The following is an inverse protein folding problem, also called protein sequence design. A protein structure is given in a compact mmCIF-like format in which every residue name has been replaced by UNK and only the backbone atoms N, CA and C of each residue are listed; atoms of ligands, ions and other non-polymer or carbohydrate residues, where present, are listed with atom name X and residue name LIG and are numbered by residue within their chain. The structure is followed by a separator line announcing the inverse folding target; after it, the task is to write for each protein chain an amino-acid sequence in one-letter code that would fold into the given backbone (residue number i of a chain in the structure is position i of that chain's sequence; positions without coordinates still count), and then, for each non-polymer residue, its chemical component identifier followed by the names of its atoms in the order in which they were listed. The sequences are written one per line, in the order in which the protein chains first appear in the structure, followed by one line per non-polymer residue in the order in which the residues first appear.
data_IF_674995487212
#
_entry.id   IF_674995487212
#
_cell.length_a   1.000
_cell.length_b   1.000
_cell.length_c   1.000
_cell.angle_alpha   90.00
_cell.angle_beta   90.00
_cell.angle_gamma   90.00
#
_symmetry.space_group_name_H-M   'P 1'
#
loop_
_entity.id
_entity.type
_entity.pdbx_description
1 polymer ?
#
# COMPACT_ATOMS: atom_id res chain seq x y z
N UNK A 1 35.91 -27.42 -23.34
CA UNK A 1 34.80 -26.25 -24.01
C UNK A 1 33.81 -26.37 -23.47
N UNK A 2 33.19 -27.51 -23.48
CA UNK A 2 32.25 -28.32 -22.95
C UNK A 2 31.71 -28.12 -21.04
N UNK A 3 32.82 -28.40 -20.06
CA UNK A 3 32.46 -28.09 -18.81
C UNK A 3 32.05 -26.75 -18.15
N UNK A 4 32.95 -25.67 -19.05
CA UNK A 4 32.54 -24.54 -18.84
C UNK A 4 31.01 -23.90 -19.08
N UNK A 5 30.38 -24.75 -19.95
CA UNK A 5 29.00 -24.29 -20.45
C UNK A 5 28.11 -24.75 -19.53
N UNK A 6 28.42 -25.97 -18.62
CA UNK A 6 28.03 -26.68 -17.62
C UNK A 6 27.41 -25.65 -16.62
N UNK A 7 28.93 -25.24 -15.88
CA UNK A 7 28.85 -24.43 -14.77
C UNK A 7 28.39 -23.88 -15.00
N UNK A 8 28.25 -22.47 -16.06
CA UNK A 8 27.09 -21.67 -16.78
C UNK A 8 26.04 -21.74 -16.55
N UNK A 9 25.62 -23.04 -17.29
CA UNK A 9 24.18 -23.31 -16.52
C UNK A 9 23.55 -23.49 -15.52
N UNK A 10 24.77 -23.92 -14.90
CA UNK A 10 24.16 -24.32 -12.84
C UNK A 10 24.06 -23.01 -12.29
N UNK A 11 24.41 -22.37 -12.69
CA UNK A 11 24.98 -21.03 -11.91
C UNK A 11 23.94 -20.21 -12.30
N UNK A 12 23.42 -20.07 -13.51
CA UNK A 12 21.98 -19.33 -14.10
C UNK A 12 20.84 -19.93 -13.70
N UNK A 13 20.92 -21.61 -13.43
CA UNK A 13 19.34 -21.80 -12.58
C UNK A 13 19.83 -21.51 -11.63
N UNK A 14 20.72 -21.84 -10.63
CA UNK A 14 20.76 -20.75 -9.07
C UNK A 14 20.28 -19.34 -9.22
N UNK A 15 20.69 -18.90 -9.70
CA UNK A 15 20.47 -17.29 -9.83
C UNK A 15 19.05 -17.17 -10.12
N UNK A 16 18.50 -18.11 -11.07
CA UNK A 16 16.58 -18.04 -10.99
C UNK A 16 16.28 -18.53 -9.89
N UNK A 17 16.70 -19.21 -8.91
CA UNK A 17 15.73 -19.49 -7.72
C UNK A 17 15.68 -18.46 -6.75
N UNK A 18 14.83 -18.26 -6.29
CA UNK A 18 14.66 -17.03 -5.46
C UNK A 18 15.30 -17.64 -3.94
N UNK A 19 16.16 -16.76 -3.38
CA UNK A 19 17.14 -17.43 -2.25
C UNK A 19 16.27 -17.40 -1.05
N UNK A 20 16.53 -17.88 -0.29
CA UNK A 20 15.73 -18.54 1.40
C UNK A 20 15.75 -16.99 1.79
N UNK A 21 16.72 -15.83 1.55
CA UNK A 21 16.57 -14.54 2.44
C UNK A 21 15.53 -14.12 1.39
N UNK A 22 15.50 -13.89 0.41
CA UNK A 22 14.28 -13.12 -0.66
C UNK A 22 12.98 -13.69 -0.35
N UNK A 23 12.60 -15.56 0.45
CA UNK A 23 11.50 -15.81 0.77
C UNK A 23 11.27 -15.43 2.05
N UNK A 24 12.28 -14.93 2.97
CA UNK A 24 11.93 -14.68 4.49
C UNK A 24 11.82 -13.30 4.15
N UNK A 25 12.73 -12.41 3.54
CA UNK A 25 11.66 -10.99 3.31
C UNK A 25 10.57 -10.62 2.79
N UNK A 26 10.26 -10.97 2.14
CA UNK A 26 8.71 -11.71 1.20
C UNK A 26 7.71 -12.04 2.56
N UNK A 27 8.22 -12.56 3.11
CA UNK A 27 7.19 -13.14 4.26
C UNK A 27 7.04 -12.19 5.45
N UNK A 28 8.25 -11.48 5.61
CA UNK A 28 7.82 -10.18 6.63
C UNK A 28 7.33 -8.85 6.17
N UNK A 29 7.36 -8.61 4.98
CA UNK A 29 6.87 -7.46 3.83
C UNK A 29 5.13 -8.33 4.02
N UNK A 30 4.65 -9.27 3.86
CA UNK A 30 2.89 -10.04 3.76
C UNK A 30 3.08 -9.38 5.38
N UNK A 31 3.56 -9.67 6.42
CA UNK A 31 3.11 -9.71 8.00
C UNK A 31 2.59 -8.20 8.42
N UNK A 32 4.02 -7.72 8.12
CA UNK A 32 3.83 -6.02 8.40
C UNK A 32 2.79 -5.23 7.37
N UNK A 33 2.64 -5.86 6.18
CA UNK A 33 1.06 -4.97 5.58
C UNK A 33 0.28 -5.88 5.89
N UNK A 34 -0.32 -7.06 6.70
CA UNK A 34 -1.22 -6.86 7.23
C UNK A 34 -1.49 -6.73 8.60
N UNK A 35 -0.68 -6.31 9.26
CA UNK A 35 -0.46 -5.24 10.49
C UNK A 35 -0.54 -4.01 10.15
N UNK A 36 0.14 -3.34 8.86
CA UNK A 36 -0.37 -1.71 8.42
C UNK A 36 -1.92 -1.75 8.18
N UNK A 37 -2.69 -3.37 7.44
CA UNK A 37 -3.88 -3.43 6.63
C UNK A 37 -5.23 -3.04 8.05
N UNK A 38 -4.74 -4.02 9.28
CA UNK A 38 -5.37 -4.04 10.44
C UNK A 38 -5.13 -2.54 11.20
N UNK A 39 -4.31 -1.54 11.32
CA UNK A 39 -4.33 -0.61 11.64
C UNK A 39 -4.97 0.31 11.15
N UNK A 40 -4.84 0.65 10.02
CA UNK A 40 -5.45 1.49 8.80
C UNK A 40 -6.71 1.49 8.78
N UNK A 41 -7.42 0.04 8.39
CA UNK A 41 -8.66 -0.05 9.37
C UNK A 41 -9.61 -0.36 10.25
N UNK A 42 -8.80 -0.13 11.39
CA UNK A 42 -9.03 0.58 12.73
C UNK A 42 -8.68 2.40 13.21
N UNK A 43 -8.04 2.69 12.81
CA UNK A 43 -8.07 4.49 12.41
C UNK A 43 -8.97 4.68 11.73
N UNK A 44 -9.25 4.67 10.51
CA UNK A 44 -10.04 5.01 9.41
C UNK A 44 -11.64 4.64 9.95
N UNK A 45 -12.05 3.61 10.99
CA UNK A 45 -13.03 3.17 11.13
C UNK A 45 -13.30 4.07 12.11
N UNK A 46 -12.50 4.18 13.19
CA UNK A 46 -12.74 5.13 14.73
C UNK A 46 -12.74 6.43 14.16
N UNK A 47 -11.60 7.24 13.07
CA UNK A 47 -11.95 8.88 12.33
C UNK A 47 -13.18 8.76 12.04
N UNK A 48 -14.16 8.14 11.07
CA UNK A 48 -15.12 8.30 10.22
C UNK A 48 -16.26 8.45 11.47
N UNK A 49 -16.14 7.12 12.11
CA UNK A 49 -17.38 6.77 13.42
C UNK A 49 -17.07 8.70 14.37
N UNK A 50 -16.08 8.77 14.39
CA UNK A 50 -15.75 10.40 15.27
C UNK A 50 -16.32 11.76 14.62
N UNK A 51 -15.79 11.56 13.20
CA UNK A 51 -16.37 12.66 12.77
C UNK A 51 -17.38 12.55 12.03
N UNK A 52 -18.54 11.59 12.13
CA UNK A 52 -20.02 11.77 11.95
C UNK A 52 -20.22 12.11 13.33
N UNK A 53 -20.09 11.50 14.29
CA UNK A 53 -20.61 12.13 15.69
C UNK A 53 -19.78 13.38 16.02
N UNK A 54 -19.18 14.02 15.77
CA UNK A 54 -18.88 15.08 15.98
C UNK A 54 -18.82 16.27 14.99
N UNK A 55 -19.97 15.56 13.24
CA UNK A 55 -19.75 16.36 12.74
C UNK A 55 -18.78 17.12 11.77
N UNK A 56 -17.91 16.49 11.76
CA UNK A 56 -16.18 16.99 11.54
C UNK A 56 -16.13 16.37 10.60
N UNK A 57 -16.10 17.59 9.16
CA UNK A 57 -15.74 17.31 7.98
C UNK A 57 -13.77 16.70 7.50
N UNK A 58 -13.09 17.41 8.69
CA UNK A 58 -11.52 17.01 9.01
C UNK A 58 -11.36 15.58 9.23
N UNK A 59 -11.97 15.29 9.98
CA UNK A 59 -12.02 13.25 10.72
C UNK A 59 -12.32 12.67 9.48
N UNK A 60 -13.79 13.08 9.13
CA UNK A 60 -13.89 11.63 8.18
C UNK A 60 -13.07 12.01 7.01
N UNK A 61 -12.66 13.24 6.48
CA UNK A 61 -11.53 13.17 5.71
C UNK A 61 -10.38 12.36 5.87
N UNK A 62 -9.41 12.25 6.82
CA UNK A 62 -8.45 11.45 7.62
C UNK A 62 -8.84 10.07 7.77
N UNK A 63 -10.11 9.81 8.25
CA UNK A 63 -10.28 8.16 8.02
C UNK A 63 -10.42 7.65 6.48
N UNK A 64 -10.99 8.53 5.88
CA UNK A 64 -10.56 8.06 3.91
C UNK A 64 -8.97 8.20 3.47
N UNK A 65 -8.55 8.89 4.05
CA UNK A 65 -7.21 9.06 3.82
C UNK A 65 -6.34 7.70 4.74
N UNK A 66 -6.46 7.39 5.32
CA UNK A 66 -6.26 6.07 5.96
C UNK A 66 -7.05 4.40 5.14
N UNK A 67 -7.83 4.89 4.70
CA UNK A 67 -8.65 3.74 3.52
C UNK A 67 -7.26 3.80 2.49
N UNK A 68 -7.32 4.88 2.05
CA UNK A 68 -6.01 4.77 0.67
C UNK A 68 -5.11 4.27 1.40
N UNK A 69 -4.44 4.59 2.11
CA UNK A 69 -2.77 3.96 2.78
C UNK A 69 -3.66 2.19 3.01
N UNK A 70 -4.83 1.70 3.59
CA UNK A 70 -5.04 0.17 3.46
C UNK A 70 -5.12 0.05 2.48
N UNK A 71 -5.18 0.18 0.84
CA UNK A 71 -4.97 -0.46 -0.35
C UNK A 71 -3.60 -0.71 -0.65
N UNK A 72 -3.35 0.32 -0.06
CA UNK A 72 -1.22 -0.65 -0.59
C UNK A 72 -1.12 -1.15 0.33
N UNK A 73 -1.69 -1.32 1.31
CA UNK A 73 -1.25 -2.79 2.01
C UNK A 73 -2.17 -4.12 1.45
N UNK A 74 -3.29 -3.64 1.04
CA UNK A 74 -3.89 -5.13 0.21
C UNK A 74 -2.99 -5.55 -1.06
N UNK A 75 -2.58 -4.39 -1.63
CA UNK A 75 -1.40 -4.87 -3.13
C UNK A 75 -0.36 -5.71 -2.51
N UNK A 76 0.07 -5.40 -1.48
CA UNK A 76 1.07 -6.32 -1.26
C UNK A 76 1.04 -7.66 -0.53
N UNK A 77 -0.29 -7.42 0.44
CA UNK A 77 -0.39 -8.90 0.65
C UNK A 77 -1.31 -9.45 -0.67
N UNK A 78 -1.46 -9.20 -1.64
CA UNK A 78 -1.80 -9.88 -2.34
C UNK A 78 -0.66 -10.21 -3.41
N UNK A 79 -0.09 -9.49 -3.70
CA UNK A 79 1.21 -10.37 -4.68
C UNK A 79 2.24 -10.67 -3.80
N UNK A 80 1.89 -10.54 -2.92
CA UNK A 80 3.11 -12.11 -1.89
C UNK A 80 2.33 -13.02 -1.53
N UNK A 81 1.43 -13.20 -2.22
CA UNK A 81 0.38 -14.72 -1.68
C UNK A 81 0.27 -15.56 -2.81
N UNK A 82 1.04 -16.81 -2.03
CA UNK A 82 0.92 -17.89 -3.38
C UNK A 82 1.45 -18.13 -4.35
N UNK A 83 0.91 -18.30 -5.25
CA UNK A 83 1.89 -18.85 -6.73
C UNK A 83 2.06 -17.53 -7.65
N UNK A 84 1.76 -16.18 -7.07
CA UNK A 84 1.81 -14.93 -7.01
C UNK A 84 3.46 -14.26 -6.86
N UNK A 85 3.47 -15.02 -6.16
CA UNK A 85 5.00 -14.28 -5.23
C UNK A 85 6.13 -14.38 -6.39
N UNK A 86 6.47 -15.38 -7.15
CA UNK A 86 7.21 -15.61 -8.37
C UNK A 86 6.98 -14.90 -9.92
N UNK A 87 5.67 -15.09 -9.49
CA UNK A 87 5.30 -14.14 -11.18
C UNK A 87 5.68 -13.03 -11.63
N UNK A 88 6.38 -12.89 -12.59
CA UNK A 88 6.33 -11.55 -13.42
C UNK A 88 5.24 -10.40 -13.49
N UNK A 89 4.05 -11.40 -14.26
CA UNK A 89 2.59 -10.75 -14.58
C UNK A 89 1.98 -10.11 -13.67
N UNK A 90 2.31 -11.09 -12.13
CA UNK A 90 1.30 -10.36 -10.99
C UNK A 90 2.18 -9.03 -10.17
N UNK A 91 3.60 -9.07 -10.51
CA UNK A 91 4.50 -8.16 -10.14
C UNK A 91 3.84 -6.66 -11.59
N UNK A 92 3.87 -6.77 -12.52
CA UNK A 92 3.53 -5.56 -13.63
C UNK A 92 1.82 -5.69 -13.28
N UNK A 93 1.05 -6.31 -12.73
CA UNK A 93 -0.22 -6.13 -12.12
C UNK A 93 0.10 -5.40 -10.96
N UNK A 94 0.63 -5.72 -10.12
CA UNK A 94 0.59 -4.95 -8.68
C UNK A 94 1.35 -2.91 -9.06
N UNK A 95 2.33 -3.05 -10.02
CA UNK A 95 2.78 -1.59 -10.44
C UNK A 95 1.62 -1.18 -10.98
N UNK A 96 0.54 -1.75 -11.87
CA UNK A 96 -0.72 -1.10 -12.30
C UNK A 96 -1.35 -1.15 -11.55
N UNK A 97 -1.94 -1.66 -10.33
CA UNK A 97 -2.44 -1.16 -9.31
C UNK A 97 -2.06 -0.20 -8.96
N UNK A 98 -1.14 -0.07 -8.24
CA UNK A 98 -0.55 1.06 -7.51
C UNK A 98 -0.36 2.29 -8.53
N UNK A 99 -0.28 2.13 -9.55
CA UNK A 99 0.01 3.34 -10.73
C UNK A 99 -1.30 4.26 -10.64
N UNK A 100 -2.59 3.72 -10.67
CA UNK A 100 -3.93 3.67 -10.67
C UNK A 100 -4.47 3.83 -9.88
N UNK A 101 -4.29 3.44 -8.57
CA UNK A 101 -4.50 4.19 -7.42
C UNK A 101 -3.59 5.22 -7.17
N UNK A 102 -2.80 5.71 -7.40
CA UNK A 102 -2.15 7.04 -7.36
C UNK A 102 -2.86 8.16 -7.98
N UNK A 103 -2.74 7.81 -9.20
CA UNK A 103 -3.63 8.53 -10.01
C UNK A 103 -5.13 8.83 -9.78
N UNK A 104 -6.32 7.86 -9.18
CA UNK A 104 -7.15 8.28 -8.55
C UNK A 104 -7.03 9.18 -7.12
N UNK A 105 -6.12 8.71 -6.65
CA UNK A 105 -6.07 9.60 -5.18
C UNK A 105 -5.15 11.54 -5.27
N UNK A 106 -4.86 11.14 -6.55
CA UNK A 106 -3.71 12.75 -6.44
C UNK A 106 -5.14 13.27 -6.64
N UNK A 107 -6.30 13.41 -8.00
CA UNK A 107 -7.37 14.24 -8.09
C UNK A 107 -8.67 14.51 -6.95
N UNK A 108 -8.65 13.45 -6.36
CA UNK A 108 -9.48 13.33 -5.00
C UNK A 108 -8.90 14.17 -4.30
N UNK A 109 -6.97 14.25 -3.72
CA UNK A 109 -6.70 14.84 -2.94
C UNK A 109 -6.68 16.29 -3.21
N UNK A 110 -6.51 16.44 -4.36
CA UNK A 110 -6.14 17.82 -5.34
C UNK A 110 -8.01 18.56 -4.86
N UNK A 111 -8.64 17.99 -4.76
CA UNK A 111 -10.56 18.27 -4.80
C UNK A 111 -10.83 18.43 -3.55
N UNK A 112 -10.34 17.33 -2.66
CA UNK A 112 -10.41 17.90 -1.42
C UNK A 112 -9.25 18.78 -0.87
N UNK A 113 -8.37 19.37 -0.88
CA UNK A 113 -7.63 20.26 -0.82
C UNK A 113 -8.11 22.08 -0.77
N UNK A 114 -8.51 21.81 -2.20
CA UNK A 114 -9.34 22.77 -3.01
C UNK A 114 -10.41 23.34 -2.47
N UNK A 115 -11.40 22.24 -1.76
CA UNK A 115 -12.47 22.35 -1.35
C UNK A 115 -12.37 22.99 0.44
N UNK A 116 -11.59 22.35 1.07
CA UNK A 116 -11.17 22.89 1.81
C UNK A 116 -10.74 24.41 2.23
N UNK A 117 -9.65 24.15 1.32
CA UNK A 117 -9.30 26.23 1.31
C UNK A 117 -10.46 26.87 1.03
N UNK A 118 -11.30 26.61 0.08
CA UNK A 118 -12.81 27.77 -0.34
C UNK A 118 -13.37 27.76 0.81
N UNK A 119 -13.70 26.59 1.36
CA UNK A 119 -15.13 26.41 2.73
C UNK A 119 -14.29 27.20 3.57
N UNK A 120 -12.80 27.46 3.81
CA UNK A 120 -12.82 28.60 5.28
C UNK A 120 -12.29 28.05 6.55
N UNK A 121 -12.14 26.50 6.71
CA UNK A 121 -12.17 26.18 7.53
C UNK A 121 -11.10 27.15 8.57
N UNK A 122 -11.12 27.71 9.03
CA UNK A 122 -10.61 28.62 10.26
C UNK A 122 -10.02 28.06 11.38
N UNK A 123 -8.46 27.40 11.52
CA UNK A 123 -8.57 26.39 12.38
C UNK A 123 -8.71 27.14 13.91
N UNK A 124 -9.27 26.43 14.95
CA UNK A 124 -9.50 27.11 15.81
C UNK A 124 -8.54 26.85 16.66
N UNK A 125 -8.39 28.35 17.29
CA UNK A 125 -7.30 28.93 17.69
C UNK A 125 -7.23 27.67 19.25
N UNK A 126 -6.57 27.04 19.17
CA UNK A 126 -5.46 26.31 20.72
C UNK A 126 -5.16 27.27 21.58
N UNK A 127 -6.08 27.22 22.50
CA UNK A 127 -5.92 28.24 23.72
C UNK A 127 -5.35 27.09 24.86
N UNK A 128 -3.76 27.32 24.95
CA UNK A 128 -2.84 27.71 26.07
C UNK A 128 -2.39 28.75 26.02
#
# INVERSE_FOLDING_TARGET
MAASTEVALERRVDSARPSAEWLRAARRVRLLSWVSLAWMATEGVVAITAGVLAGSIALIGFGIDSAIEGFASLIIIWRFTGSRLLSHAAEERAQKLVAIQFFLLAPYVGYEAVSQLVAGEHPQTSWI
#
